data_IF_474036823939
#
_entry.id   IF_474036823939
#
_cell.length_a   1.000
_cell.length_b   1.000
_cell.length_c   1.000
_cell.angle_alpha   90.00
_cell.angle_beta   90.00
_cell.angle_gamma   90.00
#
_symmetry.space_group_name_H-M   'P 1'
#
loop_
_entity.id
_entity.type
_entity.pdbx_description
1 polymer ?
#
# COMPACT_ATOMS: atom_id res chain seq x y z
N UNK A 1 -11.67 -7.19 -6.53
CA UNK A 1 -10.99 -6.77 -6.81
C UNK A 1 -9.60 -7.57 -7.19
N UNK A 2 -8.97 -7.59 -8.75
CA UNK A 2 -7.93 -8.47 -8.95
C UNK A 2 -6.97 -7.32 -8.84
N UNK A 3 -5.63 -8.19 -8.44
CA UNK A 3 -4.31 -7.61 -7.85
C UNK A 3 -3.61 -7.31 -9.54
N UNK A 4 -3.58 -6.25 -9.90
CA UNK A 4 -2.29 -5.51 -11.10
C UNK A 4 -1.49 -6.16 -11.43
N UNK A 5 -0.82 -6.55 -10.57
CA UNK A 5 0.67 -7.52 -10.60
C UNK A 5 0.33 -9.27 -10.13
N UNK A 6 -0.12 -10.41 -10.42
CA UNK A 6 -1.09 -11.58 -10.12
C UNK A 6 -0.13 -12.44 -9.76
N UNK A 7 1.20 -12.13 -9.97
CA UNK A 7 2.49 -13.37 -9.06
C UNK A 7 3.25 -12.32 -8.27
N UNK A 8 2.76 -11.18 -7.85
CA UNK A 8 3.20 -10.46 -6.34
C UNK A 8 2.46 -10.28 -5.59
N UNK A 9 2.56 -11.16 -4.07
CA UNK A 9 1.66 -11.45 -3.03
C UNK A 9 1.61 -9.98 -2.66
N UNK A 10 0.20 -9.88 -2.38
CA UNK A 10 -0.53 -9.02 -1.59
C UNK A 10 -0.14 -8.94 0.12
N UNK A 11 0.35 -7.40 0.30
CA UNK A 11 0.50 -7.13 1.84
C UNK A 11 -0.31 -6.32 2.16
N UNK A 12 -0.62 -6.05 3.98
CA UNK A 12 -1.27 -5.16 4.09
C UNK A 12 -0.33 -3.99 4.30
N UNK A 13 -1.10 -3.15 3.92
CA UNK A 13 -0.67 -1.63 4.05
C UNK A 13 -1.48 -0.59 5.20
N UNK A 14 -0.62 -0.36 5.87
CA UNK A 14 -0.95 0.42 7.11
C UNK A 14 -0.58 2.30 6.74
N UNK A 15 -1.65 3.15 6.44
CA UNK A 15 -1.18 4.23 6.34
C UNK A 15 -1.76 5.17 7.10
N UNK A 16 -1.29 6.38 7.65
CA UNK A 16 -1.66 7.27 9.28
C UNK A 16 -1.80 8.55 8.68
N UNK A 17 -3.22 9.11 8.35
CA UNK A 17 -3.35 10.12 7.66
C UNK A 17 -3.53 11.40 8.64
N UNK A 18 -2.78 12.22 9.31
CA UNK A 18 -3.50 13.20 10.29
C UNK A 18 -4.43 12.31 11.30
N UNK A 19 -3.98 11.65 11.88
CA UNK A 19 -4.89 10.38 13.00
C UNK A 19 -5.56 9.50 12.82
N UNK A 20 -5.45 9.27 11.38
CA UNK A 20 -6.55 8.60 10.87
C UNK A 20 -5.95 7.00 10.65
N UNK A 21 -6.13 6.10 10.65
CA UNK A 21 -5.38 5.02 10.05
C UNK A 21 -6.62 4.20 9.57
N UNK A 22 -5.99 3.95 8.01
CA UNK A 22 -6.51 3.42 6.59
C UNK A 22 -5.94 2.05 6.62
N UNK A 23 -6.14 1.14 6.63
CA UNK A 23 -5.92 -0.10 6.17
C UNK A 23 -6.29 -1.14 4.38
N UNK A 24 -5.40 -1.15 3.73
CA UNK A 24 -5.31 -1.73 2.46
C UNK A 24 -4.88 -2.97 1.76
N UNK A 25 -4.81 -3.78 1.01
CA UNK A 25 -4.20 -4.45 0.16
C UNK A 25 -3.83 -3.93 -0.70
N UNK A 26 -2.47 -4.56 -0.92
CA UNK A 26 -1.71 -3.72 -2.18
C UNK A 26 -0.66 -4.60 -2.47
N UNK A 27 -0.21 -5.18 -4.02
CA UNK A 27 1.16 -5.61 -4.26
C UNK A 27 2.19 -5.27 -3.29
N UNK A 28 3.39 -6.34 -3.27
CA UNK A 28 4.25 -5.84 -2.14
C UNK A 28 4.83 -4.92 -2.80
N UNK A 29 5.31 -4.92 -4.51
CA UNK A 29 6.24 -4.09 -5.48
C UNK A 29 5.28 -2.45 -5.30
N UNK A 30 3.75 -2.64 -5.35
CA UNK A 30 2.84 -1.04 -5.11
C UNK A 30 3.27 -0.77 -4.11
N UNK A 31 3.15 -1.42 -3.05
CA UNK A 31 3.43 -1.10 -1.21
C UNK A 31 4.71 -0.51 -1.27
N UNK A 32 6.27 -1.22 -1.62
CA UNK A 32 7.13 -0.86 -1.44
C UNK A 32 7.55 0.57 -2.41
N UNK A 33 6.52 0.87 -3.62
CA UNK A 33 7.14 2.20 -4.15
C UNK A 33 6.36 3.24 -3.51
N UNK A 34 4.89 2.87 -2.80
CA UNK A 34 4.24 3.58 -2.34
C UNK A 34 4.99 4.51 -1.09
N UNK A 35 5.09 3.36 -0.32
CA UNK A 35 6.36 3.66 1.07
C UNK A 35 7.92 4.46 0.60
N UNK A 36 8.28 4.17 -0.63
CA UNK A 36 9.21 5.18 -1.17
C UNK A 36 8.99 6.48 -1.48
N UNK A 37 8.20 6.63 -2.21
CA UNK A 37 7.69 8.06 -2.67
C UNK A 37 7.42 8.36 -1.33
N UNK A 38 6.55 8.35 -0.70
CA UNK A 38 6.01 8.31 0.87
C UNK A 38 7.17 9.29 1.84
N UNK A 39 8.37 8.39 1.79
CA UNK A 39 8.93 8.84 2.50
C UNK A 39 9.69 10.38 1.66
N UNK A 40 10.19 10.14 0.41
CA UNK A 40 10.70 11.67 0.04
C UNK A 40 9.87 12.42 0.19
N UNK A 41 8.46 12.61 0.18
CA UNK A 41 7.35 13.54 0.09
C UNK A 41 7.17 13.98 1.42
N UNK A 42 7.27 13.28 2.50
CA UNK A 42 6.88 13.98 3.71
C UNK A 42 5.28 13.94 4.03
N UNK A 43 4.52 13.41 2.65
CA UNK A 43 2.70 13.93 2.83
C UNK A 43 2.32 13.15 3.82
N UNK A 44 2.49 12.15 4.97
CA UNK A 44 1.98 11.79 5.92
C UNK A 44 2.78 11.39 7.25
N UNK A 45 1.64 11.13 8.53
CA UNK A 45 2.21 10.61 9.79
C UNK A 45 3.10 9.81 9.78
N UNK A 46 2.69 8.37 9.24
CA UNK A 46 3.22 7.37 8.63
C UNK A 46 2.90 6.38 7.68
N UNK A 47 3.86 5.37 7.39
CA UNK A 47 3.68 4.06 6.52
C UNK A 47 4.08 2.77 6.81
N UNK A 48 2.99 1.97 7.22
CA UNK A 48 3.52 0.52 7.49
C UNK A 48 3.27 -0.44 6.78
N UNK A 49 4.27 -1.48 6.39
CA UNK A 49 3.43 -2.83 6.34
C UNK A 49 3.59 -3.63 7.02
N UNK A 50 1.92 -4.60 7.52
CA UNK A 50 1.75 -5.33 8.59
C UNK A 50 2.40 -6.77 8.11
N UNK A 51 2.30 -7.73 9.41
CA UNK A 51 2.41 -8.95 9.02
C UNK A 51 1.54 -9.75 8.90
N UNK A 52 0.62 -9.53 9.29
CA UNK A 52 -1.14 -9.71 9.21
C UNK A 52 -1.01 -10.47 7.44
N UNK A 53 -2.33 -10.63 7.43
CA UNK A 53 -2.81 -11.11 5.82
C UNK A 53 -3.43 -10.04 5.63
N UNK A 54 -2.92 -9.97 4.22
CA UNK A 54 -3.88 -8.55 3.75
C UNK A 54 -5.24 -9.31 3.06
N UNK A 55 -5.87 -10.05 2.91
CA UNK A 55 -7.05 -10.59 2.58
C UNK A 55 -8.45 -10.05 3.36
N UNK A 56 -9.35 -9.60 3.03
CA UNK A 56 -10.25 -8.69 3.50
C UNK A 56 -10.23 -7.23 3.84
N UNK A 57 -8.74 -7.10 3.04
CA UNK A 57 -8.47 -5.37 2.98
C UNK A 57 -9.16 -4.47 2.27
N UNK A 58 -9.72 -3.55 1.66
CA UNK A 58 -9.82 -2.93 0.40
C UNK A 58 -8.77 -2.61 -0.42
N UNK A 59 -8.75 -2.98 -1.72
CA UNK A 59 -7.04 -2.20 -2.82
C UNK A 59 -6.71 -1.04 -2.52
N UNK A 60 -5.46 -1.13 -2.17
CA UNK A 60 -5.09 0.39 -2.22
C UNK A 60 -5.85 1.31 -3.86
N UNK A 61 -6.17 2.56 -3.70
CA UNK A 61 -6.85 2.89 -4.55
C UNK A 61 -5.58 3.43 -5.69
N UNK A 62 -5.54 3.83 -6.88
CA UNK A 62 -4.83 4.00 -7.84
C UNK A 62 -3.60 2.87 -7.76
N UNK A 63 -3.60 1.70 -7.31
CA UNK A 63 -2.41 1.12 -7.35
C UNK A 63 -1.33 0.77 -8.38
N UNK A 64 -2.29 0.91 -9.78
CA UNK A 64 -1.22 0.59 -10.64
C UNK A 64 -0.35 1.78 -11.22
N UNK A 65 -0.32 3.11 -10.44
CA UNK A 65 0.92 4.66 -10.64
C UNK A 65 1.79 4.02 -9.55
N UNK A 66 1.44 2.92 -8.73
CA UNK A 66 3.06 2.14 -7.77
C UNK A 66 3.47 1.36 -8.90
N UNK A 67 3.33 1.17 -9.93
CA UNK A 67 3.73 0.06 -10.71
C UNK A 67 4.18 0.35 -11.72
N UNK A 68 3.57 1.57 -12.52
CA UNK A 68 4.24 2.13 -13.85
C UNK A 68 5.30 3.22 -13.23
N UNK A 69 6.43 2.84 -13.37
CA UNK A 69 7.60 3.27 -13.34
C UNK A 69 8.71 3.56 -14.59
#
# INVERSE_FOLDING_TARGET
>A
MTSPLPNDPDVHLSVFLHGVRLDFAACRTAASTFIEEHRKRHYVDAVHVLPDNAEGWPRLPNERLYLER
#
